data_IF_973991811051
#
_entry.id   IF_973991811051
#
_cell.length_a   1.000
_cell.length_b   1.000
_cell.length_c   1.000
_cell.angle_alpha   90.00
_cell.angle_beta   90.00
_cell.angle_gamma   90.00
#
_symmetry.space_group_name_H-M   'P 1'
#
loop_
_entity.id
_entity.type
_entity.pdbx_description
1 polymer ?
#
# COMPACT_ATOMS: atom_id res chain seq x y z
N UNK A 1 1.34 28.32 2.77
CA UNK A 1 0.34 27.92 1.61
C UNK A 1 -0.59 26.27 1.87
N UNK A 2 -1.30 27.43 2.19
CA UNK A 2 -2.78 26.53 3.15
C UNK A 2 -3.33 25.11 1.88
N UNK A 3 -3.39 25.25 1.04
CA UNK A 3 -3.38 24.37 -0.30
C UNK A 3 -2.36 23.02 -0.13
N UNK A 4 -1.19 22.97 -0.31
CA UNK A 4 -0.60 21.85 -0.32
C UNK A 4 -0.60 20.65 0.72
N UNK A 5 -1.19 22.02 1.99
CA UNK A 5 -1.17 20.88 3.65
C UNK A 5 -2.70 19.90 2.91
N UNK A 6 -3.97 20.71 2.72
CA UNK A 6 -4.99 19.52 2.66
C UNK A 6 -5.29 18.95 1.01
N UNK A 7 -4.37 18.74 0.06
CA UNK A 7 -3.86 18.05 -0.97
C UNK A 7 -2.77 16.68 -0.16
N UNK A 8 -1.86 16.97 0.89
CA UNK A 8 -1.28 15.94 0.84
C UNK A 8 -2.36 15.02 2.32
N UNK A 9 -3.40 15.72 3.29
CA UNK A 9 -4.12 14.95 3.97
C UNK A 9 -5.13 14.08 3.04
N UNK A 10 -5.61 14.58 1.65
CA UNK A 10 -6.54 13.87 1.19
C UNK A 10 -5.76 12.48 0.45
N UNK A 11 -4.44 13.00 0.07
CA UNK A 11 -3.54 11.40 -0.68
C UNK A 11 -3.58 10.48 0.23
N UNK A 12 -3.03 11.25 1.50
CA UNK A 12 -2.54 10.29 2.87
C UNK A 12 -3.63 9.76 3.27
N UNK A 13 -5.21 9.70 3.01
CA UNK A 13 -6.41 9.71 3.84
C UNK A 13 -7.75 9.08 2.63
N UNK A 14 -7.76 8.80 1.38
CA UNK A 14 -8.46 8.80 0.63
C UNK A 14 -8.97 7.37 1.04
N UNK A 15 -10.02 6.94 1.55
CA UNK A 15 -10.19 5.70 1.98
C UNK A 15 -11.06 5.23 0.21
N UNK A 16 -11.22 5.97 -0.74
CA UNK A 16 -11.97 5.21 -1.74
C UNK A 16 -11.62 6.32 -2.57
N UNK A 17 -10.04 4.99 -3.28
CA UNK A 17 -9.88 5.71 -4.66
C UNK A 17 -10.64 5.26 -5.98
N UNK A 18 -11.86 4.74 -5.70
CA UNK A 18 -12.78 3.57 -6.68
C UNK A 18 -14.12 5.00 -6.82
N UNK A 19 -14.36 5.49 -5.69
CA UNK A 19 -15.10 6.59 -5.56
C UNK A 19 -14.25 7.81 -6.17
N UNK A 20 -13.57 8.05 -5.94
CA UNK A 20 -12.99 9.74 -5.96
C UNK A 20 -11.20 8.91 -6.72
N UNK A 21 -10.96 8.87 -8.13
CA UNK A 21 -10.29 8.29 -9.10
C UNK A 21 -9.13 9.62 -8.88
N UNK A 22 -7.65 9.36 -8.70
CA UNK A 22 -6.66 10.18 -9.00
C UNK A 22 -6.80 10.86 -10.63
N UNK A 23 -6.66 11.97 -10.69
CA UNK A 23 -6.79 12.52 -12.15
C UNK A 23 -5.26 11.83 -13.31
N UNK A 24 -5.47 11.85 -14.55
CA UNK A 24 -4.56 11.36 -15.28
C UNK A 24 -3.00 12.00 -15.23
N UNK A 25 -3.04 12.90 -14.89
CA UNK A 25 -1.95 13.75 -14.26
C UNK A 25 -1.76 14.17 -13.21
N UNK A 26 -2.04 13.65 -12.76
CA UNK A 26 -1.75 13.47 -11.34
C UNK A 26 -0.33 12.48 -11.25
N UNK A 27 1.04 12.84 -10.25
CA UNK A 27 1.99 12.30 -10.18
C UNK A 27 2.43 12.75 -8.81
N UNK A 28 2.85 11.89 -7.68
CA UNK A 28 3.58 12.50 -6.47
C UNK A 28 4.19 13.44 -6.59
N UNK A 29 4.78 14.56 -5.91
CA UNK A 29 5.77 15.33 -5.88
C UNK A 29 7.39 14.63 -5.39
N UNK A 30 7.50 13.91 -4.83
CA UNK A 30 8.57 12.96 -3.54
C UNK A 30 8.75 12.03 -3.91
N UNK A 31 8.38 11.32 -5.73
CA UNK A 31 8.90 9.96 -5.48
C UNK A 31 10.46 9.64 -5.70
N UNK A 32 10.81 8.69 -4.79
CA UNK A 32 12.29 8.20 -4.44
C UNK A 32 12.48 6.78 -4.48
N UNK A 33 13.63 6.38 -5.44
CA UNK A 33 14.26 4.79 -5.05
C UNK A 33 14.91 5.00 -3.88
N UNK A 34 14.58 4.30 -2.52
CA UNK A 34 15.32 4.52 -1.45
C UNK A 34 16.12 2.93 -1.76
N UNK A 35 16.37 2.20 -2.56
CA UNK A 35 17.34 1.20 -2.88
C UNK A 35 16.73 -0.01 -1.60
N UNK A 36 15.36 -0.23 -1.96
CA UNK A 36 15.12 -1.31 -1.43
C UNK A 36 15.50 -2.73 -2.40
N UNK A 37 15.48 -3.64 -2.30
CA UNK A 37 15.82 -5.16 -2.77
C UNK A 37 14.24 -4.64 -3.39
N UNK A 38 14.23 -5.32 -4.82
CA UNK A 38 13.15 -5.02 -6.19
C UNK A 38 13.55 -5.73 -6.70
N UNK A 39 12.52 -6.63 -7.52
CA UNK A 39 12.17 -7.43 -8.66
C UNK A 39 12.70 -6.81 -9.95
N UNK A 40 12.63 -5.43 -10.14
CA UNK A 40 12.18 -4.64 -10.75
C UNK A 40 13.87 -4.30 -11.11
N UNK A 41 14.20 -3.77 -12.43
CA UNK A 41 15.62 -3.11 -12.65
C UNK A 41 15.82 -1.68 -12.13
N UNK A 42 17.22 -1.25 -11.68
CA UNK A 42 17.53 0.18 -11.42
C UNK A 42 17.20 0.76 -12.43
N UNK A 43 16.33 1.92 -12.14
CA UNK A 43 15.83 3.05 -13.11
C UNK A 43 13.87 2.57 -13.41
N UNK A 44 13.64 1.68 -13.07
CA UNK A 44 12.30 1.38 -13.56
C UNK A 44 11.33 2.27 -12.29
N UNK A 45 10.56 2.99 -12.84
CA UNK A 45 10.01 3.27 -11.77
C UNK A 45 8.64 2.98 -10.59
N UNK A 46 8.69 1.46 -11.10
CA UNK A 46 8.26 0.57 -9.87
C UNK A 46 8.92 0.66 -8.59
N UNK A 47 10.06 1.21 -8.86
CA UNK A 47 11.17 0.95 -7.51
C UNK A 47 10.90 2.18 -6.70
N UNK A 48 9.93 3.44 -7.06
CA UNK A 48 9.57 4.98 -7.43
C UNK A 48 8.55 4.39 -5.54
N UNK A 49 8.50 4.82 -4.50
CA UNK A 49 7.26 5.37 -3.95
C UNK A 49 7.36 7.05 -3.56
N UNK A 50 6.33 7.45 -2.55
CA UNK A 50 6.33 8.81 -2.25
C UNK A 50 7.21 8.65 -1.23
N UNK A 51 8.16 9.08 -0.65
CA UNK A 51 9.08 9.91 -0.08
C UNK A 51 8.52 9.18 2.02
N UNK A 52 7.56 9.94 2.55
CA UNK A 52 7.08 8.96 3.74
C UNK A 52 7.03 7.28 3.62
N UNK A 53 6.30 7.17 2.61
CA UNK A 53 6.09 5.67 2.44
C UNK A 53 7.41 4.91 1.75
N UNK A 54 8.17 5.22 1.67
CA UNK A 54 9.88 4.91 1.03
C UNK A 54 10.81 4.54 2.69
N UNK A 55 10.80 5.69 3.21
CA UNK A 55 11.24 5.26 4.47
C UNK A 55 10.42 4.66 5.57
N UNK A 56 9.41 4.59 5.65
CA UNK A 56 8.71 3.16 6.06
C UNK A 56 8.71 2.12 5.90
N UNK A 57 8.82 1.81 4.75
CA UNK A 57 9.01 0.90 4.01
C UNK A 57 10.95 0.25 4.08
N UNK A 58 12.02 1.16 3.75
CA UNK A 58 13.20 0.61 4.42
C UNK A 58 13.45 0.87 6.05
N UNK A 59 12.31 0.90 6.89
CA UNK A 59 12.44 0.23 8.06
C UNK A 59 11.25 -0.72 8.80
N UNK A 60 10.65 -1.20 7.65
CA UNK A 60 10.28 -2.48 7.56
C UNK A 60 10.85 -3.25 6.86
N UNK A 61 11.46 -3.52 5.61
CA UNK A 61 12.79 -4.39 6.09
C UNK A 61 13.96 -4.46 6.69
N UNK A 62 13.98 -3.51 6.92
CA UNK A 62 14.95 -3.71 8.00
C UNK A 62 14.68 -4.43 8.94
N UNK A 63 13.23 -3.98 9.66
CA UNK A 63 12.99 -5.34 10.91
C UNK A 63 13.19 -6.27 10.34
N UNK A 64 12.09 -6.43 9.43
CA UNK A 64 12.11 -8.16 9.08
C UNK A 64 13.09 -8.81 8.52
N UNK A 65 14.16 -8.15 8.16
CA UNK A 65 15.42 -8.92 7.84
C UNK A 65 16.44 -9.53 8.61
N UNK A 66 16.41 -8.60 10.07
CA UNK A 66 16.72 -8.87 11.37
C UNK A 66 15.92 -9.84 12.11
N UNK A 67 14.32 -10.70 11.77
CA UNK A 67 13.58 -11.20 12.09
C UNK A 67 13.94 -12.47 11.28
N UNK A 68 14.60 -12.90 10.28
CA UNK A 68 15.39 -13.69 9.23
C UNK A 68 14.74 -13.72 8.39
N UNK A 69 13.45 -12.79 7.69
CA UNK A 69 12.91 -12.55 6.44
C UNK A 69 13.23 -11.71 5.70
N UNK A 70 13.56 -11.94 4.29
CA UNK A 70 14.10 -11.20 3.39
C UNK A 70 13.00 -10.91 2.63
N UNK A 71 12.22 -9.46 2.46
CA UNK A 71 11.18 -8.73 1.88
C UNK A 71 11.84 -8.61 0.63
N UNK A 72 11.21 -8.70 -0.39
CA UNK A 72 11.37 -8.09 -1.72
C UNK A 72 10.26 -7.43 -2.51
N UNK A 73 10.53 -6.07 -2.66
CA UNK A 73 9.60 -5.59 -3.24
C UNK A 73 9.28 -5.29 -4.78
N UNK A 74 7.91 -5.59 -5.41
CA UNK A 74 7.80 -6.51 -6.86
C UNK A 74 7.13 -4.94 -7.45
N UNK A 75 6.44 -4.48 -6.73
CA UNK A 75 5.77 -3.22 -7.42
C UNK A 75 5.64 -1.92 -6.35
N UNK A 76 5.89 -0.56 -6.73
CA UNK A 76 5.32 0.20 -5.83
C UNK A 76 4.83 1.59 -6.62
N UNK A 77 5.07 2.43 -7.44
CA UNK A 77 4.66 3.50 -8.00
C UNK A 77 4.10 3.02 -9.44
N UNK A 78 2.92 3.44 -10.08
CA UNK A 78 2.47 3.07 -11.22
C UNK A 78 1.72 4.26 -11.59
N UNK A 79 2.27 4.52 -12.75
CA UNK A 79 1.57 5.83 -13.58
C UNK A 79 -0.06 5.27 -14.10
N UNK A 80 -0.62 6.47 -14.12
CA UNK A 80 -2.13 6.27 -15.06
C UNK A 80 -2.23 5.79 -16.29
N UNK A 81 -1.36 6.17 -17.01
CA UNK A 81 -0.91 5.65 -18.49
C UNK A 81 -0.35 3.99 -18.17
N UNK A 82 0.33 3.65 -17.25
CA UNK A 82 0.77 2.12 -17.17
C UNK A 82 -0.25 1.34 -16.56
N UNK A 83 -1.29 2.07 -15.49
CA UNK A 83 -2.28 1.61 -15.12
C UNK A 83 -3.32 1.03 -16.18
N UNK A 84 -3.78 2.07 -17.33
CA UNK A 84 -4.14 1.80 -18.64
C UNK A 84 -3.84 0.71 -18.80
N UNK A 85 -2.56 0.52 -19.31
CA UNK A 85 -2.23 -0.22 -20.40
C UNK A 85 -2.59 -1.73 -19.67
N UNK A 86 -2.21 -1.71 -18.18
CA UNK A 86 -2.37 -3.27 -17.81
C UNK A 86 -3.89 -3.66 -17.62
N UNK A 87 -4.69 -2.79 -17.86
CA UNK A 87 -6.31 -2.87 -17.35
C UNK A 87 -7.13 -3.50 -18.56
N UNK A 88 -7.20 -4.83 -18.04
CA UNK A 88 -8.03 -5.96 -19.00
C UNK A 88 -9.35 -6.07 -19.00
N UNK A 89 -10.01 -5.25 -17.13
CA UNK A 89 -11.08 -5.66 -16.97
C UNK A 89 -11.44 -6.45 -15.75
N UNK A 90 -10.32 -7.56 -15.71
CA UNK A 90 -10.21 -8.61 -14.62
C UNK A 90 -10.09 -7.75 -13.14
N UNK A 91 -11.11 -8.59 -12.21
CA UNK A 91 -11.15 -7.77 -10.73
C UNK A 91 -9.79 -7.65 -9.92
N UNK A 92 -8.65 -8.20 -10.15
CA UNK A 92 -7.53 -7.94 -9.52
C UNK A 92 -6.75 -6.80 -10.27
N UNK A 93 -6.82 -6.11 -11.20
CA UNK A 93 -6.57 -5.14 -11.93
C UNK A 93 -7.33 -3.31 -11.79
N UNK A 94 -6.94 -2.85 -10.84
CA UNK A 94 -7.76 -1.60 -10.99
C UNK A 94 -8.11 -0.93 -12.14
N UNK A 95 -8.84 -0.04 -11.96
CA UNK A 95 -8.89 1.01 -13.17
C UNK A 95 -8.52 1.44 -13.54
N UNK A 96 -7.75 2.65 -14.39
CA UNK A 96 -7.22 3.86 -14.14
C UNK A 96 -7.76 5.02 -13.56
N UNK A 97 -6.51 5.48 -12.74
CA UNK A 97 -6.65 6.21 -11.61
C UNK A 97 -7.50 6.16 -10.10
N UNK A 98 -7.97 4.54 -10.22
CA UNK A 98 -8.10 4.19 -9.33
C UNK A 98 -6.89 2.58 -8.20
N UNK A 99 -6.29 3.16 -9.03
CA UNK A 99 -5.09 2.53 -8.46
C UNK A 99 -4.41 2.87 -7.65
N UNK A 100 -3.73 2.52 -6.07
CA UNK A 100 -3.35 2.84 -4.78
C UNK A 100 -1.80 3.07 -5.52
N UNK A 101 -1.35 2.59 -6.34
CA UNK A 101 -0.19 2.53 -6.65
C UNK A 101 0.23 3.82 -7.86
N UNK A 102 -0.52 4.46 -8.04
CA UNK A 102 -0.53 5.80 -8.13
C UNK A 102 -0.36 6.87 -7.65
N UNK A 103 -0.72 6.78 -6.25
CA UNK A 103 -0.21 7.59 -5.18
C UNK A 103 1.08 7.61 -4.89
N UNK A 104 1.85 6.35 -5.23
CA UNK A 104 3.16 6.35 -4.62
C UNK A 104 3.29 5.57 -3.10
N UNK A 105 1.74 5.16 -2.61
CA UNK A 105 1.75 4.79 -0.97
C UNK A 105 1.12 3.76 -0.76
N UNK A 106 1.37 2.82 -2.09
CA UNK A 106 0.93 1.34 -1.91
C UNK A 106 2.34 0.70 -2.20
N UNK A 107 2.65 -0.58 -2.00
CA UNK A 107 3.80 -1.51 -2.26
C UNK A 107 3.25 -3.33 -2.42
N UNK A 108 3.17 -3.42 -3.39
CA UNK A 108 3.23 -5.13 -3.26
C UNK A 108 4.77 -5.52 -2.95
N UNK A 109 4.73 -6.54 -2.02
CA UNK A 109 6.03 -7.25 -1.45
C UNK A 109 6.01 -8.52 -2.02
N UNK A 110 6.96 -9.73 -2.01
CA UNK A 110 6.90 -10.87 -2.00
C UNK A 110 8.70 -11.39 -1.13
N UNK A 111 8.80 -12.73 -1.46
CA UNK A 111 9.74 -13.43 -0.46
C UNK A 111 10.44 -14.28 -1.18
N UNK A 112 11.51 -14.29 -1.63
CA UNK A 112 12.57 -15.08 -2.41
C UNK A 112 12.84 -16.27 -2.36
N UNK A 113 12.77 -16.77 -1.25
CA UNK A 113 12.13 -18.01 -0.92
C UNK A 113 10.93 -19.01 -1.16
N UNK A 114 10.34 -18.11 -2.06
CA UNK A 114 8.88 -18.51 -2.43
C UNK A 114 8.96 -18.15 -3.88
N UNK A 115 9.45 -19.39 -4.68
CA UNK A 115 9.20 -18.71 -6.28
C UNK A 115 7.85 -19.43 -6.62
N UNK A 116 6.74 -18.82 -5.95
CA UNK A 116 5.48 -19.30 -6.25
C UNK A 116 4.77 -18.50 -6.52
N UNK A 117 3.49 -17.89 -7.04
CA UNK A 117 2.46 -17.71 -8.00
C UNK A 117 1.71 -17.08 -6.27
N UNK A 118 1.84 -15.55 -6.70
CA UNK A 118 0.75 -14.66 -5.27
C UNK A 118 -0.63 -14.91 -5.01
N UNK A 119 -0.39 -16.44 -5.44
CA UNK A 119 -2.23 -16.53 -4.81
C UNK A 119 -2.11 -17.38 -3.35
N UNK A 120 -1.22 -18.33 -3.12
CA UNK A 120 -2.07 -18.97 -1.76
C UNK A 120 -0.85 -19.63 -0.74
N UNK A 121 0.46 -19.29 -1.31
CA UNK A 121 1.37 -19.99 -0.46
C UNK A 121 2.63 -18.86 0.11
N UNK A 122 1.93 -17.72 0.38
CA UNK A 122 2.57 -17.14 1.23
C UNK A 122 3.11 -17.62 2.58
N UNK A 123 4.41 -18.44 3.22
CA UNK A 123 4.54 -19.06 4.29
C UNK A 123 3.55 -18.16 5.35
N UNK A 124 3.55 -19.23 6.35
CA UNK A 124 3.08 -18.76 7.39
C UNK A 124 3.41 -18.08 8.12
N UNK A 125 4.80 -17.85 8.12
CA UNK A 125 5.75 -16.97 9.16
C UNK A 125 5.96 -16.03 8.50
N UNK A 126 6.18 -15.91 6.80
CA UNK A 126 5.93 -14.31 6.15
C UNK A 126 4.41 -13.67 6.77
N UNK A 127 3.65 -14.16 6.71
CA UNK A 127 2.24 -13.51 6.49
C UNK A 127 2.39 -12.95 8.62
N UNK A 128 2.59 -13.92 9.10
CA UNK A 128 2.25 -13.76 10.84
C UNK A 128 3.44 -12.39 11.43
N UNK A 129 4.79 -12.53 10.47
CA UNK A 129 5.93 -11.26 10.84
C UNK A 129 5.35 -10.36 10.13
N UNK A 130 4.61 -10.58 9.02
CA UNK A 130 4.44 -9.15 8.25
C UNK A 130 2.86 -8.27 9.26
N UNK A 131 2.06 -9.14 9.37
CA UNK A 131 1.14 -8.55 9.90
C UNK A 131 1.27 -8.50 11.41
N UNK A 132 2.67 -8.79 12.22
CA UNK A 132 2.99 -7.87 13.61
C UNK A 132 4.17 -6.87 13.41
N UNK A 133 4.62 -6.62 12.09
CA UNK A 133 6.21 -5.56 11.55
C UNK A 133 4.77 -4.51 11.21
N UNK A 134 4.56 -4.87 10.08
CA UNK A 134 3.21 -3.82 9.23
C UNK A 134 3.33 -2.10 9.86
N UNK A 135 2.08 -2.40 10.90
CA UNK A 135 1.63 -1.58 11.90
C UNK A 135 2.31 -0.54 12.17
N UNK A 136 3.68 -1.18 12.71
CA UNK A 136 4.77 -0.43 13.80
C UNK A 136 5.41 0.64 12.76
N UNK A 137 5.53 0.14 11.40
CA UNK A 137 6.29 0.68 10.36
C UNK A 137 5.15 1.87 9.52
N UNK A 138 3.85 2.03 9.78
CA UNK A 138 2.51 2.28 9.07
C UNK A 138 2.17 2.08 8.24
N UNK A 139 2.56 0.41 7.94
CA UNK A 139 1.65 -0.10 7.09
C UNK A 139 0.42 -1.01 7.10
N UNK A 140 -0.80 -0.86 6.34
CA UNK A 140 -1.61 -2.48 6.38
C UNK A 140 -1.77 -3.22 5.31
N UNK A 141 -2.50 -4.15 5.76
CA UNK A 141 -2.60 -5.36 4.60
C UNK A 141 -4.40 -4.72 4.01
N UNK A 142 -4.19 -3.97 2.67
CA UNK A 142 -5.13 -2.91 2.05
C UNK A 142 -6.41 -4.04 2.23
N UNK A 143 -6.00 -5.18 1.37
CA UNK A 143 -7.21 -5.93 0.90
C UNK A 143 -7.44 -7.50 1.78
N UNK A 144 -8.08 -7.71 3.18
CA UNK A 144 -7.43 -8.52 3.85
C UNK A 144 -8.84 -9.28 4.02
N UNK A 145 -8.69 -10.94 3.96
CA UNK A 145 -9.46 -11.79 3.70
C UNK A 145 -10.85 -11.32 4.74
N UNK A 146 -12.08 -11.97 4.08
CA UNK A 146 -13.52 -11.65 4.30
C UNK A 146 -13.98 -10.29 4.81
N UNK A 147 -13.12 -9.28 3.96
CA UNK A 147 -13.49 -7.52 3.77
C UNK A 147 -14.00 -7.36 1.88
N UNK A 148 -13.89 -8.39 1.32
CA UNK A 148 -14.00 -8.20 -0.13
C UNK A 148 -15.15 -7.33 -0.41
N UNK A 149 -16.20 -7.91 0.28
CA UNK A 149 -17.29 -6.81 -0.12
C UNK A 149 -17.30 -5.39 0.42
N UNK A 150 -16.76 -4.91 1.06
CA UNK A 150 -16.32 -3.69 1.56
C UNK A 150 -15.12 -3.22 1.36
N UNK A 151 -14.24 -3.58 0.32
CA UNK A 151 -13.14 -3.26 -0.48
C UNK A 151 -13.13 -3.16 -1.50
N UNK A 152 -14.13 -3.98 -2.05
CA UNK A 152 -14.64 -4.10 -3.83
C UNK A 152 -13.33 -4.79 -4.03
N UNK A 153 -11.96 -5.37 -3.79
CA UNK A 153 -11.12 -5.92 -4.42
C UNK A 153 -10.75 -7.26 -3.25
N UNK A 154 -10.45 -8.09 -4.06
CA UNK A 154 -9.97 -9.71 -3.80
C UNK A 154 -8.83 -9.54 -2.87
N UNK A 155 -8.93 -10.60 -2.02
CA UNK A 155 -7.87 -10.81 -0.68
C UNK A 155 -6.50 -10.91 -1.60
N UNK A 156 -5.79 -9.87 -1.28
CA UNK A 156 -4.30 -9.31 -1.49
C UNK A 156 -3.22 -9.41 -0.49
N UNK A 157 -2.34 -11.04 -0.35
CA UNK A 157 -1.53 -10.72 0.75
C UNK A 157 0.13 -9.88 1.07
N UNK A 158 0.06 -9.62 -0.77
CA UNK A 158 1.05 -9.07 -0.53
C UNK A 158 0.72 -7.68 -0.94
N UNK A 159 -0.47 -7.09 -0.94
CA UNK A 159 -1.11 -5.17 -1.56
C UNK A 159 -0.56 -5.05 0.07
N UNK A 160 0.46 -4.04 0.17
CA UNK A 160 0.46 -2.99 1.71
C UNK A 160 0.31 -1.56 1.45
N UNK A 161 -0.46 -1.22 2.29
CA UNK A 161 -0.53 0.98 1.82
C UNK A 161 -0.08 1.11 2.76
N UNK A 162 0.74 2.25 2.94
CA UNK A 162 1.18 3.13 3.84
C UNK A 162 0.24 4.35 4.04
N UNK A 163 -0.45 4.01 5.49
CA UNK A 163 -1.13 5.43 6.05
C UNK A 163 -0.56 6.16 6.59
N UNK A 164 0.23 6.10 7.60
CA UNK A 164 0.74 6.85 8.40
C UNK A 164 1.00 5.61 10.33
N UNK A 165 1.94 5.57 11.23
CA UNK A 165 2.06 4.41 12.26
C UNK A 165 0.69 4.80 13.15
N UNK A 166 0.30 5.85 13.60
CA UNK A 166 -0.80 5.84 14.14
C UNK A 166 -2.28 5.41 13.70
N UNK A 167 -2.42 5.76 12.62
CA UNK A 167 -3.63 5.10 11.50
C UNK A 167 -3.53 3.28 11.69
N UNK A 168 -2.32 3.39 11.23
CA UNK A 168 -2.45 1.47 10.60
C UNK A 168 -2.44 0.87 12.03
N UNK A 169 -1.62 0.84 13.10
CA UNK A 169 -2.26 0.51 14.54
C UNK A 169 -3.46 0.70 15.28
N UNK A 170 -3.88 1.85 14.71
CA UNK A 170 -5.24 1.78 15.11
C UNK A 170 -6.46 0.72 14.60
N UNK A 171 -6.27 0.63 12.73
CA UNK A 171 -6.76 -0.07 12.08
C UNK A 171 -6.19 -1.56 12.06
N UNK A 172 -5.39 -1.95 12.18
CA UNK A 172 -5.09 -3.13 12.86
C UNK A 172 -5.56 -3.78 13.89
N UNK A 173 -5.91 -2.95 15.37
CA UNK A 173 -6.17 -3.29 16.28
C UNK A 173 -7.52 -3.36 16.66
N UNK A 174 -8.57 -2.89 15.62
CA UNK A 174 -9.90 -2.42 15.68
C UNK A 174 -10.42 -3.40 14.40
N UNK A 175 -9.62 -4.11 13.82
CA UNK A 175 -10.10 -5.22 12.67
C UNK A 175 -10.58 -4.28 11.41
N UNK A 176 -10.33 -2.74 11.15
CA UNK A 176 -11.33 -2.08 10.21
C UNK A 176 -10.77 -1.41 8.84
N UNK A 177 -10.94 -1.79 8.15
CA UNK A 177 -10.71 -1.05 6.84
C UNK A 177 -10.28 0.14 6.42
N UNK A 178 -9.90 0.51 5.68
CA UNK A 178 -9.32 2.14 5.32
C UNK A 178 -11.31 2.53 4.87
N UNK A 179 -12.04 1.90 3.90
CA UNK A 179 -13.50 2.40 4.02
C UNK A 179 -14.52 2.51 5.23
N UNK A 180 -13.96 1.36 6.35
CA UNK A 180 -14.50 1.29 7.24
C UNK A 180 -14.84 2.82 8.15
N UNK A 181 -13.07 3.03 8.50
CA UNK A 181 -12.71 4.12 8.95
C UNK A 181 -13.36 5.35 8.63
N UNK A 182 -13.49 5.31 6.70
CA UNK A 182 -13.80 6.83 6.53
C UNK A 182 -15.79 7.23 6.43
N UNK A 183 -16.69 6.05 6.61
CA UNK A 183 -17.58 5.75 7.01
C UNK A 183 -18.26 6.10 8.57
N UNK A 184 -17.17 5.74 9.30
CA UNK A 184 -17.46 6.62 10.82
C UNK A 184 -18.20 7.68 10.90
N UNK A 185 -19.25 8.26 11.57
CA UNK A 185 -19.36 9.46 11.46
C UNK A 185 -18.51 10.45 12.47
N UNK A 186 -18.50 11.54 11.88
CA UNK A 186 -17.43 12.74 12.40
C UNK A 186 -17.48 12.70 14.05
N UNK A 187 -17.86 11.64 14.84
CA UNK A 187 -17.91 11.52 16.40
C UNK A 187 -16.79 11.17 16.72
N UNK A 188 -15.72 10.63 16.37
CA UNK A 188 -15.17 9.85 16.93
C UNK A 188 -13.83 11.15 17.17
N UNK A 189 -12.99 11.07 18.15
CA UNK A 189 -12.20 12.02 18.54
C UNK A 189 -11.17 11.26 17.64
N UNK A 190 -10.40 12.18 16.66
CA UNK A 190 -9.11 11.97 15.94
C UNK A 190 -8.07 11.48 17.02
N UNK A 191 -7.52 10.23 16.32
CA UNK A 191 -6.39 10.34 16.73
C UNK A 191 -5.08 10.71 17.30
N UNK A 192 -4.70 10.30 18.17
CA UNK A 192 -4.12 11.54 18.72
C UNK A 192 -2.50 11.46 17.83
#
# INVERSE_FOLDING_TARGET
DKKGGFIAQRILYPADQQEHPLPEAFVPEHLIDIGLPFEAAPGDPKRLLEYQAAKAASQLFHACHRCGLNLWAVSGYRSYQRQKELFTGSPFVAEPGTSEHQSGLALDVSCPSIHMELSESFPQQVKALAEKERPLYGFILRYPKNKEEITGIPYEPWHIRYVTKPLASWLTITNLTLEEYHCFPSRCPHPP
#
